data_IF_172782708776
#
_entry.id   IF_172782708776
#
_cell.length_a   1.000
_cell.length_b   1.000
_cell.length_c   1.000
_cell.angle_alpha   90.00
_cell.angle_beta   90.00
_cell.angle_gamma   90.00
#
_symmetry.space_group_name_H-M   'P 1'
#
loop_
_entity.id
_entity.type
_entity.pdbx_description
1 polymer ?
#
# COMPACT_ATOMS: atom_id res chain seq x y z
N UNK A 1 3.72 -8.61 -4.75
CA UNK A 1 4.06 -7.77 -6.31
C UNK A 1 5.43 -8.51 -6.71
N UNK A 2 5.08 -9.45 -7.45
CA UNK A 2 6.20 -10.16 -7.97
C UNK A 2 5.51 -10.06 -9.89
N UNK A 3 6.58 -10.33 -10.59
CA UNK A 3 5.89 -10.54 -11.98
C UNK A 3 5.03 -11.83 -12.10
N UNK A 4 5.04 -12.60 -11.46
CA UNK A 4 3.57 -13.93 -11.55
C UNK A 4 2.54 -13.07 -11.63
N UNK A 5 1.88 -11.89 -10.89
CA UNK A 5 0.44 -11.70 -10.50
C UNK A 5 0.05 -10.67 -11.43
N UNK A 6 1.06 -10.03 -12.61
CA UNK A 6 0.78 -9.49 -13.58
C UNK A 6 0.43 -10.32 -14.71
N UNK A 7 -1.06 -10.11 -15.32
CA UNK A 7 -1.48 -10.22 -16.55
C UNK A 7 -0.60 -9.72 -17.87
N UNK A 8 -1.00 -10.93 -18.93
CA UNK A 8 -0.32 -10.33 -20.11
C UNK A 8 -0.57 -8.88 -20.96
N UNK A 9 -1.50 -7.99 -20.10
CA UNK A 9 -1.84 -7.08 -20.71
C UNK A 9 -1.25 -5.73 -19.50
N UNK A 10 -0.31 -5.98 -18.88
CA UNK A 10 0.18 -5.27 -17.75
C UNK A 10 -0.33 -4.99 -16.51
N UNK A 11 -2.17 -5.69 -16.76
CA UNK A 11 -2.76 -5.46 -15.25
C UNK A 11 -2.40 -6.27 -14.16
N UNK A 12 -2.58 -5.41 -12.95
CA UNK A 12 -2.31 -6.57 -11.57
C UNK A 12 -3.77 -6.58 -11.01
N UNK A 13 -4.18 -7.12 -11.29
CA UNK A 13 -5.67 -7.59 -10.57
C UNK A 13 -6.26 -9.19 -10.54
N UNK A 14 -7.25 -9.66 -10.22
CA UNK A 14 -7.84 -10.71 -10.41
C UNK A 14 -9.60 -10.99 -9.70
N UNK A 15 -10.19 -12.09 -9.71
CA UNK A 15 -11.34 -12.08 -9.61
C UNK A 15 -11.65 -12.09 -7.44
N UNK A 16 -12.80 -11.26 -7.37
CA UNK A 16 -12.74 -10.89 -5.71
C UNK A 16 -12.73 -12.53 -4.89
N UNK A 17 -13.49 -13.66 -5.95
CA UNK A 17 -13.86 -14.93 -5.13
C UNK A 17 -12.21 -15.80 -4.85
N UNK A 18 -11.52 -15.54 -5.97
CA UNK A 18 -10.87 -16.15 -6.04
C UNK A 18 -9.17 -15.31 -4.90
N UNK A 19 -9.07 -14.22 -5.02
CA UNK A 19 -8.74 -13.48 -3.55
C UNK A 19 -9.24 -13.97 -2.32
N UNK A 20 -10.32 -14.49 -2.05
CA UNK A 20 -11.02 -15.01 -0.66
C UNK A 20 -10.32 -16.26 -0.63
N UNK A 21 -9.88 -17.23 -1.54
CA UNK A 21 -9.70 -18.60 -1.59
C UNK A 21 -8.19 -18.38 -1.21
N UNK A 22 -7.33 -17.53 -1.85
CA UNK A 22 -6.41 -17.79 -2.42
C UNK A 22 -4.59 -17.30 -1.62
N UNK A 23 -5.45 -15.24 -1.14
CA UNK A 23 -4.86 -14.68 -0.38
C UNK A 23 -5.32 -14.96 1.35
N UNK A 24 -4.35 -15.84 1.66
CA UNK A 24 -4.11 -15.92 3.25
C UNK A 24 -4.35 -14.33 4.14
N UNK A 25 -4.33 -13.23 3.69
CA UNK A 25 -3.96 -12.10 4.64
C UNK A 25 -5.44 -11.70 4.72
N UNK A 26 -6.84 -12.07 3.70
CA UNK A 26 -8.05 -11.90 3.62
C UNK A 26 -9.16 -13.14 4.51
N UNK A 27 -7.97 -14.23 4.88
CA UNK A 27 -8.51 -15.17 5.43
C UNK A 27 -8.36 -15.22 7.51
N UNK A 28 -8.38 -14.05 8.08
CA UNK A 28 -7.63 -14.15 9.38
C UNK A 28 -9.01 -14.13 10.05
N UNK A 29 -9.21 -14.86 10.72
CA UNK A 29 -10.96 -14.72 11.63
C UNK A 29 -10.01 -14.62 12.83
N UNK A 30 -9.03 -14.47 13.37
CA UNK A 30 -8.81 -13.69 15.40
C UNK A 30 -9.10 -12.30 14.89
N UNK A 31 -9.44 -11.32 15.55
CA UNK A 31 -9.25 -10.22 15.54
C UNK A 31 -8.06 -9.67 16.01
N UNK A 32 -7.53 -10.17 17.17
CA UNK A 32 -6.22 -10.38 17.42
C UNK A 32 -4.96 -10.37 16.59
N UNK A 33 -5.21 -11.77 15.77
CA UNK A 33 -3.88 -12.01 15.06
C UNK A 33 -3.91 -11.21 14.02
N UNK A 34 -5.15 -10.86 13.44
CA UNK A 34 -5.38 -9.62 12.11
C UNK A 34 -4.63 -8.05 12.59
N UNK A 35 -4.93 -7.70 13.95
CA UNK A 35 -4.56 -6.73 14.27
C UNK A 35 -2.69 -6.82 14.33
N UNK A 36 -1.92 -7.81 14.89
CA UNK A 36 -0.69 -8.33 15.01
C UNK A 36 -0.15 -8.15 13.67
N UNK A 37 -0.72 -9.05 12.78
CA UNK A 37 -0.31 -9.48 11.65
C UNK A 37 -0.04 -8.16 10.76
N UNK A 38 -1.53 -7.10 11.01
CA UNK A 38 -0.93 -5.65 10.14
C UNK A 38 -0.44 -4.65 11.20
N UNK A 39 -0.01 -4.50 12.27
CA UNK A 39 0.28 -3.78 12.67
C UNK A 39 1.84 -4.26 13.15
N UNK A 40 2.32 -4.91 13.30
CA UNK A 40 3.76 -5.24 13.91
C UNK A 40 5.01 -5.33 13.24
N UNK A 41 5.20 -5.35 12.09
CA UNK A 41 6.14 -5.26 10.91
C UNK A 41 5.81 -4.12 10.15
N UNK A 42 5.55 -3.03 10.49
CA UNK A 42 5.41 -1.57 9.50
C UNK A 42 6.68 -1.35 9.28
N UNK A 43 6.65 -1.11 7.46
CA UNK A 43 8.12 -0.16 7.48
C UNK A 43 8.11 1.29 8.22
N UNK A 44 9.01 1.78 8.10
CA UNK A 44 8.98 3.20 8.43
C UNK A 44 8.34 3.82 7.23
N UNK A 45 7.38 4.78 7.36
CA UNK A 45 6.68 5.70 6.89
C UNK A 45 7.99 6.17 5.60
N UNK A 46 7.03 6.69 4.81
CA UNK A 46 7.83 6.91 3.46
C UNK A 46 8.25 8.83 4.02
N UNK A 47 9.64 8.97 2.94
CA UNK A 47 10.13 10.58 3.51
C UNK A 47 8.67 11.81 3.60
N UNK A 48 8.34 11.68 2.68
CA UNK A 48 6.98 13.36 2.75
C UNK A 48 5.79 12.59 3.17
N UNK A 49 5.45 11.26 3.93
CA UNK A 49 4.32 10.93 4.34
C UNK A 49 3.47 12.21 5.03
N UNK A 50 3.57 13.11 5.78
CA UNK A 50 2.97 14.09 6.71
C UNK A 50 2.40 15.20 5.51
N UNK A 51 3.66 15.53 4.61
CA UNK A 51 3.46 16.89 3.43
C UNK A 51 2.45 15.81 2.20
N UNK A 52 2.66 14.59 1.86
CA UNK A 52 1.84 14.37 1.22
C UNK A 52 -0.02 14.46 1.42
N UNK A 53 0.06 14.15 2.49
CA UNK A 53 -1.43 14.01 3.42
C UNK A 53 -1.98 15.39 3.64
N UNK A 54 -0.85 16.34 3.71
CA UNK A 54 -1.16 17.75 4.08
C UNK A 54 -1.58 18.21 2.65
N UNK A 55 -1.04 17.91 1.07
CA UNK A 55 -1.24 18.23 -0.04
C UNK A 55 -2.58 17.67 -0.19
N UNK A 56 -2.54 16.42 0.31
CA UNK A 56 -4.08 15.65 -0.52
C UNK A 56 -5.56 16.39 0.31
N UNK A 57 -5.08 17.16 1.30
CA UNK A 57 -5.85 17.55 2.29
C UNK A 57 -6.37 18.95 1.41
N UNK A 58 -5.45 19.85 0.52
CA UNK A 58 -5.61 20.92 0.30
C UNK A 58 -5.02 22.12 1.18
N UNK A 59 -3.79 21.62 2.08
CA UNK A 59 -3.76 22.54 3.10
C UNK A 59 -2.33 22.77 2.65
N UNK A 60 -1.46 22.71 1.36
CA UNK A 60 -0.06 22.57 1.66
C UNK A 60 -0.18 22.60 0.13
N UNK A 61 0.37 23.33 -0.69
CA UNK A 61 0.55 23.56 -2.39
C UNK A 61 1.81 23.90 -3.13
N UNK A 62 2.95 22.41 -2.56
CA UNK A 62 4.08 22.18 -3.29
C UNK A 62 4.45 22.50 -4.42
N UNK A 63 5.59 23.07 -4.91
CA UNK A 63 5.85 23.09 -6.40
C UNK A 63 6.38 21.89 -7.09
N UNK A 64 6.04 21.94 -8.45
CA UNK A 64 6.46 20.83 -8.91
C UNK A 64 7.70 20.30 -8.60
N UNK A 65 8.72 20.38 -8.41
CA UNK A 65 10.04 19.63 -8.41
C UNK A 65 9.72 19.23 -6.87
N UNK A 66 9.15 20.07 -5.93
CA UNK A 66 8.75 19.46 -4.52
C UNK A 66 7.87 18.36 -4.74
N UNK A 67 6.65 18.39 -5.33
CA UNK A 67 5.91 17.20 -5.99
C UNK A 67 6.20 16.09 -6.57
N UNK A 68 7.22 16.21 -6.90
CA UNK A 68 8.31 15.23 -8.00
C UNK A 68 9.11 14.14 -6.87
N UNK A 69 9.69 15.04 -6.17
CA UNK A 69 10.53 14.41 -4.82
C UNK A 69 9.58 13.76 -3.85
N UNK A 70 8.45 14.04 -3.58
CA UNK A 70 7.42 13.77 -2.69
C UNK A 70 7.03 12.45 -3.21
N UNK A 71 7.34 12.03 -4.69
CA UNK A 71 6.52 10.79 -4.77
C UNK A 71 7.52 10.12 -5.05
N UNK A 72 8.91 10.35 -4.96
CA UNK A 72 10.24 9.43 -4.77
C UNK A 72 9.93 8.60 -3.64
N UNK A 73 9.91 7.58 -3.41
CA UNK A 73 9.76 6.67 -2.45
C UNK A 73 9.29 5.02 -2.09
N UNK A 74 9.21 4.53 -1.55
CA UNK A 74 9.00 2.93 -1.59
C UNK A 74 7.69 3.32 -0.47
N UNK A 75 6.17 2.96 -1.26
CA UNK A 75 4.91 3.42 -0.56
C UNK A 75 4.48 1.67 0.12
N UNK A 76 5.20 1.18 1.16
CA UNK A 76 5.05 -0.21 1.53
C UNK A 76 3.98 -0.27 2.75
N UNK A 77 2.82 0.15 2.32
CA UNK A 77 1.78 -0.23 3.56
C UNK A 77 1.33 -1.86 3.61
N UNK A 78 1.46 -2.42 2.70
CA UNK A 78 1.17 -4.45 3.08
C UNK A 78 1.75 -5.08 3.86
N UNK A 79 0.56 -5.54 4.30
CA UNK A 79 0.99 -6.98 5.10
C UNK A 79 1.64 -8.28 3.93
N UNK A 80 2.72 -8.85 4.50
CA UNK A 80 2.97 -9.95 3.82
C UNK A 80 2.08 -11.32 3.88
#
# INVERSE_FOLDING_TARGET
MGINEMKKDGSVSEELGKLYKENHGLNINDENEFRKTVSENLPPQPNAYQEIREMNMGKINPDLEEQREMEIGPNRCAVR
#
